data_IF_604824147603
#
_entry.id   IF_604824147603
#
_cell.length_a   1.000
_cell.length_b   1.000
_cell.length_c   1.000
_cell.angle_alpha   90.00
_cell.angle_beta   90.00
_cell.angle_gamma   90.00
#
_symmetry.space_group_name_H-M   'P 1'
#
loop_
_entity.id
_entity.type
_entity.pdbx_description
1 polymer ?
#
# COMPACT_ATOMS: atom_id res chain seq x y z
N UNK A 1 -6.53 -0.96 23.90
CA UNK A 1 -7.52 -1.22 22.90
C UNK A 1 -7.89 0.63 23.35
N UNK A 2 -7.80 1.16 24.95
CA UNK A 2 -8.01 2.43 25.22
C UNK A 2 -7.20 3.23 23.90
N UNK A 3 -5.98 3.35 24.60
CA UNK A 3 -5.12 4.28 23.71
C UNK A 3 -5.02 4.24 22.03
N UNK A 4 -5.41 3.14 21.17
CA UNK A 4 -5.42 3.33 20.29
C UNK A 4 -6.85 3.57 19.60
N UNK A 5 -8.10 3.95 20.29
CA UNK A 5 -9.36 4.97 19.87
C UNK A 5 -8.86 5.86 20.29
N UNK A 6 -8.37 6.55 21.51
CA UNK A 6 -7.54 7.71 21.33
C UNK A 6 -6.66 8.52 20.14
N UNK A 7 -5.69 7.83 19.83
CA UNK A 7 -5.01 7.83 18.70
C UNK A 7 -5.86 8.47 17.02
N UNK A 8 -6.40 7.19 17.34
CA UNK A 8 -7.37 7.40 16.13
C UNK A 8 -8.17 8.31 16.13
N UNK A 9 -8.86 8.87 17.22
CA UNK A 9 -9.47 10.31 17.40
C UNK A 9 -8.83 11.43 17.31
N UNK A 10 -7.81 11.31 17.86
CA UNK A 10 -6.75 12.71 17.52
C UNK A 10 -6.09 13.04 16.05
N UNK A 11 -5.81 11.73 15.30
CA UNK A 11 -5.66 11.83 13.70
C UNK A 11 -7.22 12.27 13.42
N UNK A 12 -8.16 12.00 13.30
CA UNK A 12 -9.27 12.59 12.92
C UNK A 12 -9.75 13.91 13.54
N UNK A 13 -8.99 14.53 14.47
CA UNK A 13 -9.41 15.74 15.11
C UNK A 13 -8.50 16.56 14.19
N UNK A 14 -7.66 16.21 14.21
CA UNK A 14 -6.20 17.11 13.35
C UNK A 14 -6.77 17.07 12.06
N UNK A 15 -7.49 15.90 11.50
CA UNK A 15 -8.36 16.54 10.15
C UNK A 15 -9.42 17.60 9.36
N UNK A 16 -10.11 17.79 10.74
CA UNK A 16 -11.50 18.50 10.89
C UNK A 16 -10.33 20.08 10.72
N UNK A 17 -9.96 20.81 11.01
CA UNK A 17 -9.15 21.94 10.99
C UNK A 17 -8.45 22.76 9.85
N UNK A 18 -8.33 22.09 8.80
CA UNK A 18 -8.15 23.08 7.57
C UNK A 18 -9.02 22.72 6.14
N UNK A 19 -10.22 23.18 6.11
CA UNK A 19 -10.97 22.94 4.67
C UNK A 19 -9.90 24.40 3.64
N UNK A 20 -9.31 24.05 2.95
CA UNK A 20 -8.83 25.00 1.57
C UNK A 20 -8.89 23.42 0.35
N UNK A 21 -9.56 23.79 -0.64
CA UNK A 21 -9.59 22.93 -1.71
C UNK A 21 -8.11 22.93 -2.18
N UNK A 22 -7.12 21.79 -2.34
CA UNK A 22 -5.90 20.97 -2.68
C UNK A 22 -6.18 20.76 -3.94
N UNK A 23 -6.28 21.14 -4.96
CA UNK A 23 -5.94 21.00 -6.19
C UNK A 23 -4.67 20.31 -6.45
N UNK A 24 -4.32 19.43 -6.84
CA UNK A 24 -3.01 19.00 -7.14
C UNK A 24 -2.61 19.76 -8.23
N UNK A 25 -1.55 20.43 -7.93
CA UNK A 25 -1.17 21.59 -9.39
C UNK A 25 0.34 20.83 -9.79
N UNK A 26 0.26 20.63 -11.34
CA UNK A 26 1.38 20.48 -11.87
C UNK A 26 2.74 20.84 -11.58
N UNK A 27 3.63 20.14 -11.08
CA UNK A 27 4.88 20.59 -10.64
C UNK A 27 5.05 20.16 -9.01
N UNK A 28 3.82 19.97 -8.20
CA UNK A 28 3.88 19.43 -6.99
C UNK A 28 4.66 17.92 -6.66
N UNK A 29 4.77 17.78 -5.50
CA UNK A 29 5.29 16.42 -5.51
C UNK A 29 4.21 15.88 -4.30
N UNK A 30 3.99 14.63 -4.03
CA UNK A 30 3.12 14.07 -3.23
C UNK A 30 3.41 12.95 -2.47
N UNK A 31 3.67 12.92 -1.41
CA UNK A 31 4.03 12.23 -0.32
C UNK A 31 2.73 11.18 0.06
N UNK A 32 2.62 9.88 0.24
CA UNK A 32 1.94 8.97 1.11
C UNK A 32 2.25 7.51 1.41
N UNK A 33 1.30 7.19 2.57
CA UNK A 33 1.81 5.86 2.79
C UNK A 33 0.28 5.37 3.82
N UNK A 34 0.06 4.12 3.96
CA UNK A 34 -0.41 3.63 5.01
C UNK A 34 0.24 2.58 5.99
N UNK A 35 0.02 2.47 6.78
CA UNK A 35 0.10 1.58 8.08
C UNK A 35 -1.24 0.43 8.56
N UNK A 36 -0.76 -1.01 8.18
CA UNK A 36 -1.61 -1.93 8.87
C UNK A 36 -0.91 -2.66 9.96
N UNK A 37 -1.65 -2.99 11.31
CA UNK A 37 -1.16 -3.23 12.06
C UNK A 37 -2.79 -4.91 12.26
N UNK A 38 -2.02 -6.34 12.51
CA UNK A 38 -3.48 -7.13 12.35
C UNK A 38 -2.65 -8.06 13.34
N UNK A 39 -3.35 -7.98 14.67
CA UNK A 39 -2.73 -9.37 15.93
C UNK A 39 -4.15 -9.84 15.92
N UNK A 40 -3.63 -11.30 15.37
CA UNK A 40 -4.83 -12.56 16.41
C UNK A 40 -3.59 -13.23 17.13
N UNK A 41 -5.11 -14.83 17.96
CA UNK A 41 -4.26 -15.44 18.59
C UNK A 41 -3.01 -16.10 17.81
N UNK A 42 -2.88 -16.11 16.77
CA UNK A 42 -1.97 -17.36 16.20
C UNK A 42 -0.99 -16.50 15.53
N UNK A 43 -0.95 -15.35 15.51
CA UNK A 43 0.09 -14.16 15.26
C UNK A 43 0.05 -12.85 14.79
N UNK A 44 1.01 -12.24 14.86
CA UNK A 44 0.82 -10.64 14.55
C UNK A 44 1.57 -10.69 13.04
N UNK A 45 0.89 -9.16 12.12
CA UNK A 45 0.84 -8.78 11.16
C UNK A 45 1.34 -7.10 11.37
N UNK A 46 2.40 -6.77 10.36
CA UNK A 46 3.14 -5.40 10.63
C UNK A 46 3.37 -5.23 9.00
N UNK A 47 2.41 -4.18 8.27
CA UNK A 47 2.51 -3.77 7.38
C UNK A 47 2.78 -2.06 7.06
N UNK A 48 3.47 -1.94 5.87
CA UNK A 48 3.28 -0.16 5.61
C UNK A 48 3.48 -0.54 3.93
N UNK A 49 2.24 -0.39 3.48
CA UNK A 49 1.96 -0.32 1.99
C UNK A 49 1.02 0.41 1.22
N UNK A 50 1.61 1.40 0.52
CA UNK A 50 2.61 1.71 0.06
C UNK A 50 3.44 3.10 0.41
N UNK A 51 4.60 3.18 0.82
CA UNK A 51 4.97 4.12 1.28
C UNK A 51 5.59 4.86 -0.13
N UNK A 52 5.11 6.13 -0.22
CA UNK A 52 5.60 6.53 -1.77
C UNK A 52 5.63 7.94 -1.79
N UNK A 53 6.49 8.69 -3.10
CA UNK A 53 6.86 9.74 -3.57
C UNK A 53 6.56 10.07 -4.93
N UNK A 54 5.88 11.01 -5.34
CA UNK A 54 5.05 11.22 -6.69
C UNK A 54 4.97 12.48 -7.01
N UNK A 55 5.38 13.32 -8.73
CA UNK A 55 5.63 14.39 -8.90
C UNK A 55 4.49 14.35 -10.17
N UNK A 56 3.69 15.68 -9.80
CA UNK A 56 2.34 15.81 -10.68
C UNK A 56 3.29 16.45 -11.59
N UNK A 57 3.09 16.05 -13.01
CA UNK A 57 3.76 16.47 -14.21
C UNK A 57 2.17 17.03 -14.69
N UNK A 58 0.73 16.69 -14.68
CA UNK A 58 -0.37 17.43 -14.88
C UNK A 58 -0.91 17.50 -13.58
N UNK A 59 -2.09 18.23 -13.92
CA UNK A 59 -2.52 18.60 -12.65
C UNK A 59 -3.66 17.71 -11.79
N UNK A 60 -3.56 16.47 -12.61
CA UNK A 60 -4.30 15.36 -12.29
C UNK A 60 -3.87 14.28 -12.50
N UNK A 61 -2.46 14.23 -13.03
CA UNK A 61 -2.01 13.15 -13.19
C UNK A 61 -0.28 12.97 -12.89
N UNK A 62 -0.21 12.21 -11.63
CA UNK A 62 1.10 11.64 -11.26
C UNK A 62 1.95 10.32 -12.03
N UNK A 63 3.33 10.71 -11.89
CA UNK A 63 4.07 9.38 -11.48
C UNK A 63 4.97 9.46 -10.43
N UNK A 64 5.80 8.40 -9.37
CA UNK A 64 6.37 8.18 -8.84
C UNK A 64 7.56 7.06 -8.53
N UNK A 65 7.35 6.68 -7.04
CA UNK A 65 8.21 5.39 -6.56
C UNK A 65 7.43 4.71 -5.15
N UNK A 66 7.19 3.98 -5.16
CA UNK A 66 7.02 3.00 -3.84
C UNK A 66 7.99 2.07 -3.83
N UNK A 67 7.25 2.53 -2.19
CA UNK A 67 8.21 1.06 -1.05
C UNK A 67 7.09 0.33 -0.39
N UNK A 68 7.01 -0.85 -0.11
CA UNK A 68 6.33 -1.24 0.47
C UNK A 68 6.84 -2.39 1.60
N UNK A 69 6.67 -2.83 3.00
CA UNK A 69 7.05 -4.14 3.26
C UNK A 69 5.92 -4.81 4.13
N UNK A 70 6.05 -5.97 4.33
CA UNK A 70 5.51 -6.80 5.25
C UNK A 70 5.73 -7.64 6.23
N UNK A 71 5.66 -7.96 7.49
CA UNK A 71 6.46 -8.72 8.40
C UNK A 71 5.09 -9.33 9.22
N UNK A 72 5.22 -10.75 8.85
CA UNK A 72 3.94 -11.72 9.38
C UNK A 72 4.88 -12.61 9.91
N UNK A 73 4.43 -12.48 11.57
CA UNK A 73 5.09 -13.36 12.68
C UNK A 73 3.43 -14.59 13.27
N UNK A 74 4.35 -16.18 12.77
CA UNK A 74 3.32 -17.20 13.22
C UNK A 74 4.02 -17.53 14.49
N UNK A 75 2.98 -17.45 15.62
CA UNK A 75 3.39 -17.61 17.55
C UNK A 75 3.68 -19.38 17.37
N UNK A 76 2.67 -20.18 16.43
CA UNK A 76 2.98 -21.36 16.55
C UNK A 76 4.12 -22.13 16.45
N UNK A 77 4.22 -21.50 15.10
CA UNK A 77 5.62 -22.33 14.78
C UNK A 77 6.90 -21.25 14.68
N UNK A 78 7.28 -20.58 15.58
CA UNK A 78 8.08 -19.47 15.88
C UNK A 78 9.08 -18.51 14.71
N UNK A 79 8.04 -18.92 13.46
CA UNK A 79 9.17 -18.24 12.48
C UNK A 79 8.24 -16.76 12.13
N UNK A 80 9.13 -15.84 11.38
CA UNK A 80 8.63 -14.68 10.34
C UNK A 80 9.09 -14.20 9.85
N UNK A 81 8.18 -14.29 8.70
CA UNK A 81 8.09 -13.89 7.09
C UNK A 81 8.47 -12.42 6.63
N UNK A 82 8.98 -12.18 6.03
CA UNK A 82 9.59 -11.07 5.12
C UNK A 82 9.14 -10.35 3.92
N UNK A 83 8.41 -9.89 3.58
CA UNK A 83 7.85 -9.37 2.27
C UNK A 83 8.47 -7.67 2.13
N UNK A 84 9.21 -7.86 1.17
CA UNK A 84 9.34 -5.94 0.55
C UNK A 84 9.10 -5.80 -1.34
N UNK A 85 8.93 -5.22 -1.25
CA UNK A 85 8.30 -4.20 -3.11
C UNK A 85 8.69 -3.11 -3.05
N UNK A 86 9.90 -2.54 -4.25
CA UNK A 86 9.69 -1.42 -4.59
C UNK A 86 9.49 -1.20 -6.04
N UNK A 87 8.99 0.06 -6.37
CA UNK A 87 8.56 0.29 -8.12
C UNK A 87 7.93 1.47 -8.26
N UNK A 88 7.64 1.39 -9.74
CA UNK A 88 7.31 2.43 -10.03
C UNK A 88 5.55 2.38 -10.34
N UNK A 89 5.00 3.70 -10.05
CA UNK A 89 3.50 3.93 -10.13
C UNK A 89 3.29 5.05 -11.28
N UNK A 90 2.11 4.85 -12.04
CA UNK A 90 1.40 5.90 -12.31
C UNK A 90 -0.05 6.27 -11.76
N UNK A 91 -0.78 7.28 -11.55
CA UNK A 91 -2.53 7.54 -11.01
C UNK A 91 -2.71 8.77 -11.94
N UNK A 92 -4.09 8.72 -11.91
CA UNK A 92 -4.92 9.87 -12.71
C UNK A 92 -6.03 9.66 -11.52
N UNK A 93 -6.49 11.09 -11.71
CA UNK A 93 -7.37 11.75 -10.62
C UNK A 93 -8.89 12.39 -10.99
N UNK A 94 -9.83 11.97 -11.01
CA UNK A 94 -11.18 12.84 -11.32
C UNK A 94 -11.34 12.80 -10.59
N UNK A 95 -11.79 14.41 -9.92
CA UNK A 95 -12.53 15.35 -9.30
C UNK A 95 -13.78 15.33 -9.37
N UNK A 96 -14.41 14.71 -8.20
CA UNK A 96 -16.10 14.33 -7.93
C UNK A 96 -16.85 15.51 -7.11
N UNK A 97 -15.84 16.52 -7.21
CA UNK A 97 -16.68 17.79 -6.68
C UNK A 97 -15.43 18.35 -5.91
N UNK A 98 -16.16 19.13 -4.91
CA UNK A 98 -14.77 20.20 -4.12
C UNK A 98 -13.83 19.11 -2.77
N UNK A 99 -14.37 17.93 -2.96
CA UNK A 99 -13.65 17.45 -1.44
C UNK A 99 -13.44 16.11 -1.97
N UNK A 100 -14.52 15.47 -2.98
CA UNK A 100 -14.31 14.15 -3.44
C UNK A 100 -13.35 13.59 -4.64
N UNK A 101 -12.23 12.54 -4.83
CA UNK A 101 -11.88 12.28 -6.39
C UNK A 101 -12.02 10.95 -6.00
N UNK A 102 -12.32 10.99 -7.28
CA UNK A 102 -11.60 9.18 -8.02
C UNK A 102 -10.35 9.13 -8.30
N UNK A 103 -9.59 7.98 -7.68
CA UNK A 103 -8.23 7.80 -8.60
C UNK A 103 -8.04 6.50 -8.89
N UNK A 104 -7.37 6.49 -9.65
CA UNK A 104 -6.90 4.97 -10.78
C UNK A 104 -5.39 5.15 -10.63
N UNK A 105 -5.03 4.47 -10.21
CA UNK A 105 -3.63 4.10 -10.17
C UNK A 105 -3.17 2.36 -10.63
N UNK A 106 -1.82 2.48 -11.29
CA UNK A 106 -1.69 1.27 -11.59
C UNK A 106 0.43 1.24 -11.11
N UNK A 107 0.66 0.09 -10.59
CA UNK A 107 2.02 0.02 -10.20
C UNK A 107 2.74 -1.54 -10.63
N UNK A 108 3.81 -1.37 -10.44
CA UNK A 108 5.00 -2.20 -11.49
C UNK A 108 5.67 -2.76 -10.11
N UNK A 109 6.29 -3.86 -9.82
CA UNK A 109 6.93 -3.39 -8.53
C UNK A 109 8.03 -5.13 -8.52
N UNK A 110 8.95 -4.66 -8.21
CA UNK A 110 10.16 -5.43 -8.05
C UNK A 110 9.93 -6.13 -6.53
N UNK A 111 9.45 -7.31 -5.71
CA UNK A 111 9.43 -8.18 -5.32
C UNK A 111 10.32 -8.98 -4.29
N UNK A 112 10.65 -9.17 -3.30
CA UNK A 112 12.05 -10.05 -2.46
C UNK A 112 11.43 -10.25 -1.08
N UNK A 113 11.67 -11.10 -0.74
CA UNK A 113 11.68 -11.85 0.66
C UNK A 113 11.62 -13.05 1.28
N UNK A 114 11.42 -13.47 2.11
CA UNK A 114 11.43 -14.80 2.44
C UNK A 114 10.50 -15.67 3.36
N UNK A 115 10.15 -16.49 3.23
CA UNK A 115 8.40 -17.27 3.37
C UNK A 115 9.11 -18.90 4.10
N UNK A 116 8.29 -19.50 5.03
CA UNK A 116 8.44 -20.49 5.50
C UNK A 116 7.25 -21.51 4.79
N UNK A 117 7.85 -22.28 4.34
CA UNK A 117 6.89 -23.76 3.04
C UNK A 117 7.02 -25.15 3.54
N UNK A 118 6.01 -25.46 3.72
CA UNK A 118 6.24 -27.12 4.12
C UNK A 118 6.26 -27.50 2.79
N UNK A 119 7.60 -28.38 2.77
CA UNK A 119 8.38 -28.60 1.13
C UNK A 119 7.59 -30.30 0.96
N UNK A 120 7.46 -31.11 -0.05
CA UNK A 120 6.64 -32.37 -0.50
C UNK A 120 6.84 -33.43 0.72
N UNK A 121 7.93 -33.26 1.25
CA UNK A 121 8.71 -34.19 2.43
C UNK A 121 8.19 -33.75 3.75
N UNK A 122 6.89 -32.78 4.06
CA UNK A 122 6.49 -32.38 5.39
C UNK A 122 7.32 -31.36 6.38
N UNK A 123 8.32 -31.17 6.12
CA UNK A 123 9.58 -30.33 6.67
C UNK A 123 9.15 -29.12 6.22
N UNK A 124 9.53 -28.24 7.49
CA UNK A 124 9.74 -26.79 7.00
C UNK A 124 11.23 -26.66 6.26
N UNK A 125 10.99 -25.72 5.72
CA UNK A 125 12.10 -24.83 4.40
C UNK A 125 12.04 -23.92 4.54
N UNK A 126 13.16 -22.87 4.61
CA UNK A 126 13.22 -21.66 4.92
C UNK A 126 13.18 -21.30 3.28
N UNK A 127 12.89 -20.45 2.34
CA UNK A 127 12.72 -20.18 1.00
C UNK A 127 12.74 -18.84 0.72
N UNK A 128 13.97 -17.98 0.42
CA UNK A 128 13.56 -16.97 -0.10
C UNK A 128 13.65 -17.12 -1.81
N UNK A 129 12.74 -15.99 -1.52
CA UNK A 129 11.86 -15.54 -3.44
C UNK A 129 12.39 -14.05 -3.45
N UNK A 130 12.62 -14.02 -5.05
CA UNK A 130 12.46 -12.45 -5.74
C UNK A 130 11.51 -13.10 -6.55
N UNK A 131 10.93 -11.44 -7.49
CA UNK A 131 9.68 -11.51 -8.83
C UNK A 131 9.28 -10.32 -8.80
N UNK A 132 7.95 -10.20 -9.70
CA UNK A 132 7.42 -8.63 -9.71
C UNK A 132 5.82 -8.94 -9.35
N UNK A 133 5.49 -7.67 -9.28
CA UNK A 133 4.18 -7.91 -8.23
C UNK A 133 3.50 -6.44 -9.63
N UNK A 134 2.32 -6.63 -10.27
CA UNK A 134 2.07 -5.35 -11.08
C UNK A 134 0.25 -5.72 -10.43
N UNK A 135 0.00 -4.23 -9.94
CA UNK A 135 -1.22 -4.29 -9.27
C UNK A 135 -2.07 -2.75 -10.05
N UNK A 136 -3.37 -2.74 -10.24
CA UNK A 136 -4.32 -1.81 -10.82
C UNK A 136 -5.42 -1.98 -9.59
N UNK A 137 -5.59 -0.33 -9.31
CA UNK A 137 -6.60 -0.46 -8.12
C UNK A 137 -7.09 1.22 -8.46
N UNK A 138 -8.76 1.48 -8.05
CA UNK A 138 -9.49 2.82 -7.75
C UNK A 138 -9.03 2.75 -6.10
N UNK A 139 -9.44 4.11 -5.91
CA UNK A 139 -8.97 4.88 -4.62
C UNK A 139 -10.06 6.09 -4.70
N UNK A 140 -10.63 6.12 -3.49
CA UNK A 140 -11.87 7.14 -3.32
C UNK A 140 -10.98 8.16 -2.07
N UNK A 141 -10.22 9.30 -2.70
CA UNK A 141 -10.09 10.32 -2.20
C UNK A 141 -10.63 11.55 -1.24
N UNK A 142 -10.34 11.82 -0.42
CA UNK A 142 -11.41 13.09 0.52
C UNK A 142 -9.80 14.11 1.03
N UNK A 143 -10.58 15.58 0.26
CA UNK A 143 -8.90 16.54 -0.13
C UNK A 143 -9.84 16.78 1.51
N UNK A 144 -8.36 16.89 2.65
CA UNK A 144 -8.75 18.03 3.80
C UNK A 144 -8.40 19.14 4.14
N UNK A 145 -7.73 19.64 2.27
CA UNK A 145 -7.46 21.10 2.67
C UNK A 145 -5.75 21.03 2.57
N UNK A 146 -5.09 22.08 2.67
CA UNK A 146 -3.72 22.26 2.87
C UNK A 146 -2.49 21.30 1.94
N UNK A 147 -3.13 20.31 1.22
CA UNK A 147 -2.55 19.63 0.00
C UNK A 147 -2.58 18.21 1.16
N UNK A 148 -3.27 18.59 1.92
CA UNK A 148 -3.69 17.02 3.05
C UNK A 148 -5.06 15.81 2.04
N UNK A 149 -4.73 14.88 1.71
CA UNK A 149 -6.26 13.88 1.53
C UNK A 149 -6.02 12.35 2.31
N UNK A 150 -7.31 11.76 2.63
CA UNK A 150 -7.25 10.54 2.75
C UNK A 150 -7.59 10.42 1.82
N UNK A 151 -7.07 8.56 1.76
CA UNK A 151 -7.29 7.68 0.32
C UNK A 151 -8.01 6.28 0.80
N UNK A 152 -8.69 5.66 0.13
CA UNK A 152 -9.45 4.53 0.52
C UNK A 152 -9.25 4.10 -0.82
N UNK A 153 -8.24 2.50 -0.43
CA UNK A 153 -8.11 1.68 -1.91
C UNK A 153 -9.59 0.84 -1.39
N UNK A 154 -10.46 0.81 -2.61
CA UNK A 154 -12.02 0.12 -2.61
C UNK A 154 -11.97 -1.64 -3.54
N UNK A 155 -11.30 -1.62 -4.11
CA UNK A 155 -11.19 -2.39 -4.76
C UNK A 155 -9.11 -3.06 -5.72
N UNK A 156 -9.04 -4.20 -5.66
CA UNK A 156 -7.56 -4.55 -6.54
C UNK A 156 -7.80 -5.52 -7.72
N UNK A 157 -7.08 -5.85 -8.59
CA UNK A 157 -6.74 -6.87 -9.49
C UNK A 157 -5.46 -6.56 -9.38
N UNK A 158 -4.35 -7.26 -9.06
CA UNK A 158 -2.78 -8.19 -9.01
C UNK A 158 -2.32 -8.61 -9.94
N UNK A 159 -1.45 -8.86 -10.45
CA UNK A 159 -0.77 -10.64 -10.37
C UNK A 159 0.40 -10.41 -9.66
N UNK A 160 0.57 -11.33 -9.24
CA UNK A 160 2.30 -11.19 -8.34
C UNK A 160 3.12 -12.62 -8.81
N UNK A 161 3.92 -12.97 -9.40
CA UNK A 161 4.80 -13.77 -9.69
C UNK A 161 6.04 -14.13 -8.79
N UNK A 162 6.41 -15.65 -7.68
CA UNK A 162 7.27 -15.32 -7.24
C UNK A 162 8.13 -16.35 -7.82
N UNK A 163 9.49 -16.18 -7.45
CA UNK A 163 10.65 -17.44 -8.04
C UNK A 163 11.08 -17.47 -7.11
N UNK A 164 11.18 -18.86 -6.42
CA UNK A 164 12.07 -19.23 -5.52
C UNK A 164 13.61 -19.23 -5.66
N UNK A 165 14.23 -19.16 -4.84
CA UNK A 165 16.20 -19.17 -5.07
C UNK A 165 16.35 -20.85 -4.91
N UNK A 166 15.44 -21.11 -3.64
CA UNK A 166 15.84 -22.59 -3.35
C UNK A 166 14.73 -23.96 -4.75
N UNK A 167 15.92 -24.73 -5.22
CA UNK A 167 14.94 -25.57 -6.17
C UNK A 167 14.25 -26.41 -5.50
N UNK A 168 13.84 -26.58 -4.34
CA UNK A 168 13.05 -27.60 -4.22
C UNK A 168 11.92 -27.19 -3.47
N UNK A 169 11.50 -25.70 -3.92
CA UNK A 169 9.99 -24.63 -3.51
C UNK A 169 10.00 -24.60 -4.94
N UNK A 170 8.58 -24.94 -5.16
CA UNK A 170 8.01 -24.51 -6.98
C UNK A 170 7.96 -23.01 -6.46
N UNK A 171 8.01 -22.59 -8.62
CA UNK A 171 7.94 -20.72 -8.11
C UNK A 171 6.09 -20.95 -8.18
N UNK A 172 5.76 -19.96 -7.92
CA UNK A 172 4.39 -19.81 -7.25
C UNK A 172 3.95 -18.24 -8.44
N UNK A 173 2.58 -17.80 -8.45
CA UNK A 173 1.83 -17.06 -9.12
C UNK A 173 0.48 -16.85 -8.41
N UNK A 174 0.65 -15.73 -8.42
CA UNK A 174 -1.30 -15.65 -7.69
C UNK A 174 -1.73 -14.19 -8.42
N UNK A 175 -3.06 -14.31 -8.55
CA UNK A 175 -3.74 -13.35 -9.31
C UNK A 175 -5.04 -12.97 -8.26
N UNK A 176 -5.39 -11.39 -7.68
CA UNK A 176 -6.31 -11.12 -6.70
C UNK A 176 -7.03 -10.44 -7.75
N UNK A 177 -8.55 -10.31 -7.27
CA UNK A 177 -9.27 -9.51 -8.19
C UNK A 177 -10.24 -9.67 -6.99
N UNK A 178 -11.00 -7.92 -6.94
CA UNK A 178 -12.21 -8.00 -6.67
C UNK A 178 -11.83 -7.14 -5.38
N UNK A 179 -13.22 -7.00 -4.47
CA UNK A 179 -13.38 -6.01 -3.63
C UNK A 179 -13.61 -7.53 -2.57
N UNK A 180 -12.14 -6.92 -1.45
CA UNK A 180 -12.20 -8.12 -0.04
C UNK A 180 -11.79 -7.00 1.04
N UNK A 181 -11.70 -8.10 2.01
CA UNK A 181 -10.81 -7.34 3.51
C UNK A 181 -9.55 -7.39 3.40
N UNK A 182 -8.65 -8.06 2.32
CA UNK A 182 -7.13 -8.00 2.12
C UNK A 182 -7.00 -6.71 0.89
N UNK A 183 -7.85 -6.24 -0.06
CA UNK A 183 -8.10 -5.54 -0.48
C UNK A 183 -8.16 -3.96 -0.33
N UNK A 184 -9.26 -4.20 0.95
CA UNK A 184 -9.09 -2.29 1.17
C UNK A 184 -8.42 -2.35 1.75
N UNK A 185 -7.78 -0.66 1.68
CA UNK A 185 -6.77 0.12 3.13
C UNK A 185 -6.93 1.17 2.73
N UNK A 186 -6.42 2.30 4.29
CA UNK A 186 -6.74 3.08 4.11
C UNK A 186 -5.16 3.81 4.25
N UNK A 187 -5.07 5.12 3.53
CA UNK A 187 -4.12 5.60 3.36
C UNK A 187 -3.87 7.48 3.95
N UNK A 188 -3.10 7.78 4.15
CA UNK A 188 -3.19 9.34 4.18
C UNK A 188 -1.79 9.92 2.99
N UNK A 189 -2.34 11.47 2.21
CA UNK A 189 -1.49 11.59 1.42
C UNK A 189 -1.34 13.46 1.97
N UNK A 190 -0.03 13.57 1.23
CA UNK A 190 0.49 15.55 1.58
C UNK A 190 1.18 15.82 0.10
N UNK A 191 0.30 16.68 -0.58
CA UNK A 191 0.66 16.89 -1.59
C UNK A 191 1.47 18.67 -1.27
N UNK A 192 3.03 18.70 -2.04
CA UNK A 192 3.49 19.52 -1.47
C UNK A 192 3.96 20.66 -3.09
N UNK A 193 3.38 21.76 -2.78
CA UNK A 193 3.52 22.76 -4.31
C UNK A 193 4.92 23.42 -4.27
N UNK A 194 5.62 23.23 -5.32
CA UNK A 194 6.93 23.65 -5.50
C UNK A 194 6.80 25.04 -6.17
N UNK A 195 6.53 25.99 -5.45
CA UNK A 195 6.32 27.51 -5.90
C UNK A 195 7.48 27.74 -6.75
N UNK A 196 7.66 27.73 -8.13
CA UNK A 196 8.27 27.89 -9.47
C UNK A 196 8.65 29.53 -9.13
#
# INVERSE_FOLDING_TARGET
MKNLKLFLASCLAIACFSIQSANAQKGGVMLYGSFNYHETEAGHQLSAAPLGVGYFFNDNMNVGLNYGFNTSKNKALDFTDHFHEVGPFYSNTWPLGKHFNLIGQVEAHYIWGNEHVVNAANVMADGSYNGYLLRAYPLVGISLGKGWALKAKVAELSYKKKHSKDASIANDHEIITGINGSTVGLGISKNLFIKG
#
